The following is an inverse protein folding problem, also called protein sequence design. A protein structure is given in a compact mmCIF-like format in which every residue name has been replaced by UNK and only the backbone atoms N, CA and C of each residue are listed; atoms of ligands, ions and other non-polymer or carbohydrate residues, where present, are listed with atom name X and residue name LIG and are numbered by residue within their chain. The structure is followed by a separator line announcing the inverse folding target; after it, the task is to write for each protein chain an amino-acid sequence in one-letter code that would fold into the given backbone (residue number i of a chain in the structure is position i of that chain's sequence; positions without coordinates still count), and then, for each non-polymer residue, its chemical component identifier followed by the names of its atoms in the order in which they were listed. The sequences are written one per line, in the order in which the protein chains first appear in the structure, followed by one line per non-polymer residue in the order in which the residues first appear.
data_IF_311429163267
#
_entry.id   IF_311429163267
#
_cell.length_a   1.000
_cell.length_b   1.000
_cell.length_c   1.000
_cell.angle_alpha   90.00
_cell.angle_beta   90.00
_cell.angle_gamma   90.00
#
_symmetry.space_group_name_H-M   'P 1'
#
loop_
_entity.id
_entity.type
_entity.pdbx_description
1 polymer ?
#
# COMPACT_ATOMS: atom_id res chain seq x y z
N UNK A 1 10.51 -9.89 9.33
CA UNK A 1 9.77 -8.61 8.10
C UNK A 1 11.01 -7.93 7.82
N UNK A 2 11.03 -6.95 6.89
CA UNK A 2 11.58 -6.25 6.44
C UNK A 2 10.99 -4.75 7.22
N UNK A 3 12.03 -3.95 8.02
CA UNK A 3 11.53 -2.61 8.25
C UNK A 3 11.24 -1.22 7.29
N UNK A 4 10.33 -0.58 7.50
CA UNK A 4 9.65 0.04 6.76
C UNK A 4 10.76 1.36 6.87
N UNK A 5 11.48 1.86 5.78
CA UNK A 5 12.14 3.21 6.00
C UNK A 5 11.31 4.68 5.51
N UNK A 6 10.99 5.32 6.34
CA UNK A 6 10.36 6.50 6.39
C UNK A 6 10.75 7.42 5.30
N UNK A 7 10.34 7.89 4.35
CA UNK A 7 10.79 9.55 3.64
C UNK A 7 9.59 9.68 3.07
N UNK A 8 8.96 10.54 4.19
CA UNK A 8 7.91 12.00 3.97
C UNK A 8 8.07 12.97 2.90
N UNK A 9 6.85 13.06 1.82
CA UNK A 9 7.02 14.05 1.12
C UNK A 9 7.57 15.65 1.18
N UNK A 10 8.07 16.19 0.63
CA UNK A 10 8.47 17.45 1.34
C UNK A 10 8.03 18.57 0.23
N UNK A 11 6.89 18.02 -0.51
CA UNK A 11 6.10 18.71 -0.92
C UNK A 11 4.29 18.30 -0.93
N UNK A 12 3.91 18.05 0.51
CA UNK A 12 2.88 17.35 0.90
C UNK A 12 1.84 18.76 0.14
N UNK A 13 0.34 18.50 0.25
CA UNK A 13 -0.87 18.93 -0.03
C UNK A 13 -0.89 20.46 1.40
N UNK A 14 -1.33 21.72 1.29
CA UNK A 14 -1.78 22.08 2.31
C UNK A 14 -2.85 21.74 2.88
N UNK A 15 -3.32 21.92 4.01
CA UNK A 15 -4.32 21.45 5.21
C UNK A 15 -5.60 22.38 4.11
N UNK A 16 -5.66 23.65 3.26
CA UNK A 16 -7.00 24.21 2.60
C UNK A 16 -7.09 22.92 1.52
N UNK A 17 -6.22 22.86 0.92
CA UNK A 17 -5.93 21.92 -0.42
C UNK A 17 -7.03 20.25 -0.36
N UNK A 18 -6.35 19.88 1.17
CA UNK A 18 -6.61 18.57 2.11
C UNK A 18 -8.24 18.96 2.11
N UNK A 19 -8.14 19.95 3.38
CA UNK A 19 -9.77 19.80 3.42
C UNK A 19 -10.95 20.01 2.19
N UNK A 20 -10.58 20.75 1.39
CA UNK A 20 -11.14 21.00 0.25
C UNK A 20 -11.58 19.43 -0.47
N UNK A 21 -10.93 18.53 -0.64
CA UNK A 21 -11.02 17.11 -0.79
C UNK A 21 -11.90 16.50 0.01
N UNK A 22 -11.18 16.82 1.28
CA UNK A 22 -12.22 15.92 1.93
C UNK A 22 -13.49 16.15 2.40
N UNK A 23 -13.94 17.32 2.46
CA UNK A 23 -15.51 17.90 1.73
C UNK A 23 -16.39 16.66 0.90
N UNK A 24 -16.01 16.33 -0.29
CA UNK A 24 -16.21 15.86 -1.52
C UNK A 24 -15.13 14.70 -2.42
N UNK A 25 -14.78 13.60 -2.01
CA UNK A 25 -13.91 12.95 -2.00
C UNK A 25 -14.01 11.93 -2.75
N UNK A 26 -15.26 11.70 -3.09
CA UNK A 26 -15.71 10.64 -4.03
C UNK A 26 -15.48 9.04 -3.20
N UNK A 27 -14.76 8.20 -4.82
CA UNK A 27 -14.10 6.86 -4.43
C UNK A 27 -13.00 6.96 -5.40
N UNK A 28 -11.81 6.72 -4.57
CA UNK A 28 -10.70 6.57 -5.92
C UNK A 28 -10.51 6.97 -6.48
N UNK A 29 -10.67 9.01 -6.03
CA UNK A 29 -10.29 9.66 -7.12
C UNK A 29 -8.90 10.48 -6.95
N UNK A 30 -9.14 10.83 -5.24
CA UNK A 30 -7.51 11.32 -4.79
C UNK A 30 -6.83 10.56 -3.98
N UNK A 31 -5.80 10.39 -4.00
CA UNK A 31 -4.84 9.78 -3.22
C UNK A 31 -3.73 10.60 -2.32
N UNK A 32 -3.54 10.06 -0.98
CA UNK A 32 -2.54 10.86 0.39
C UNK A 32 -1.18 11.19 -0.70
N UNK A 33 -0.16 11.82 0.32
CA UNK A 33 0.98 12.21 0.12
C UNK A 33 1.98 11.23 -0.27
N UNK A 34 1.20 10.48 0.36
CA UNK A 34 2.87 8.94 0.51
C UNK A 34 1.89 7.77 -0.15
N UNK A 35 2.57 6.61 -0.70
CA UNK A 35 2.52 5.53 -0.71
C UNK A 35 3.51 4.57 -0.18
N UNK A 36 3.05 3.41 0.13
CA UNK A 36 4.32 2.46 0.75
C UNK A 36 4.55 1.39 -0.24
N UNK A 37 6.04 1.29 -0.78
CA UNK A 37 6.75 0.49 -1.62
C UNK A 37 6.82 -1.43 -0.68
N UNK A 38 7.65 -1.63 -1.46
CA UNK A 38 7.93 -3.72 -1.04
C UNK A 38 8.83 -3.82 -2.21
N UNK A 39 10.23 -4.34 -2.41
CA UNK A 39 10.33 -4.69 -3.49
C UNK A 39 11.02 -6.29 -3.10
N UNK A 40 10.26 -7.27 -4.01
CA UNK A 40 11.06 -9.00 -4.12
C UNK A 40 11.79 -9.04 -4.99
N UNK A 41 12.70 -10.02 -4.65
CA UNK A 41 13.35 -10.56 -5.73
C UNK A 41 13.98 -11.83 -5.40
N UNK A 42 14.25 -12.82 -6.40
CA UNK A 42 14.46 -13.92 -6.07
C UNK A 42 16.03 -14.26 -5.66
N UNK A 43 15.52 -15.43 -4.65
CA UNK A 43 17.36 -15.43 -3.27
C UNK A 43 17.48 -14.60 -2.55
N UNK A 44 16.77 -12.98 -2.66
CA UNK A 44 16.83 -12.18 -1.44
C UNK A 44 15.64 -11.80 -0.36
N UNK A 45 14.28 -12.73 -1.19
CA UNK A 45 12.98 -12.18 -0.92
C UNK A 45 12.56 -11.17 -0.87
N UNK A 46 11.40 -10.58 0.54
CA UNK A 46 10.98 -9.48 0.82
C UNK A 46 11.85 -8.25 1.27
N UNK A 47 12.64 -7.71 0.27
CA UNK A 47 13.27 -6.35 0.74
C UNK A 47 13.10 -5.00 0.80
N UNK A 48 13.89 -3.68 0.99
CA UNK A 48 13.82 -2.44 0.70
C UNK A 48 12.26 -1.56 0.62
N UNK A 49 11.81 -2.08 1.54
CA UNK A 49 10.30 -1.34 2.07
C UNK A 49 10.82 0.11 2.43
N UNK A 50 9.51 0.68 2.02
CA UNK A 50 9.72 2.23 2.14
C UNK A 50 8.50 2.83 2.23
N UNK A 51 8.60 3.62 2.75
CA UNK A 51 7.12 4.79 2.60
C UNK A 51 7.70 6.20 1.71
N UNK A 52 7.03 6.73 0.66
CA UNK A 52 7.38 7.10 -0.34
C UNK A 52 6.75 8.44 -0.70
N UNK A 53 6.92 9.68 -1.00
CA UNK A 53 5.62 10.52 -1.51
C UNK A 53 5.37 9.43 -3.06
N UNK A 54 3.58 9.92 -2.95
CA UNK A 54 2.90 9.07 -3.76
C UNK A 54 3.42 9.70 -5.70
N UNK A 55 3.72 9.09 -6.13
CA UNK A 55 3.99 9.41 -7.56
C UNK A 55 3.76 8.33 -8.43
N UNK A 56 4.56 8.36 -9.96
CA UNK A 56 4.40 7.70 -11.08
C UNK A 56 5.51 6.31 -10.78
N UNK A 57 4.65 5.05 -11.24
CA UNK A 57 5.63 3.64 -10.79
C UNK A 57 6.65 4.07 -12.03
N UNK A 58 7.73 3.44 -12.21
CA UNK A 58 8.75 3.39 -13.24
C UNK A 58 8.59 1.71 -13.34
N UNK A 59 7.97 1.18 -14.80
CA UNK A 59 8.37 0.00 -15.36
C UNK A 59 8.62 -0.30 -16.23
N UNK A 60 9.53 -1.26 -16.51
CA UNK A 60 10.14 -1.64 -18.06
C UNK A 60 8.63 -2.20 -18.90
N UNK A 61 8.45 -1.86 -20.13
CA UNK A 61 7.17 -2.24 -21.24
C UNK A 61 6.95 -3.84 -21.45
N UNK A 62 8.07 -4.92 -21.15
CA UNK A 62 8.12 -6.08 -21.13
C UNK A 62 7.26 -6.91 -19.66
N UNK A 63 7.19 -5.76 -18.34
CA UNK A 63 6.84 -6.45 -17.21
C UNK A 63 5.17 -7.48 -17.30
N UNK A 64 5.59 -8.24 -16.98
CA UNK A 64 4.82 -9.49 -16.70
C UNK A 64 3.39 -8.94 -16.22
N UNK A 65 3.00 -7.63 -15.45
CA UNK A 65 1.66 -7.50 -14.87
C UNK A 65 0.98 -6.76 -16.31
N UNK A 66 1.92 -6.14 -17.58
CA UNK A 66 1.20 -5.28 -17.96
C UNK A 66 0.84 -6.40 -19.44
N UNK A 67 1.46 -7.55 -19.68
CA UNK A 67 1.32 -8.56 -20.41
C UNK A 67 0.53 -10.01 -20.08
N UNK A 68 0.43 -9.97 -19.27
CA UNK A 68 0.02 -11.58 -18.77
C UNK A 68 -0.55 -11.39 -17.33
N UNK A 69 -1.14 -10.48 -16.77
CA UNK A 69 -1.66 -9.60 -15.41
C UNK A 69 -1.33 -10.54 -14.46
N UNK A 70 -0.26 -10.84 -14.03
CA UNK A 70 0.10 -11.40 -12.83
C UNK A 70 0.24 -10.33 -11.90
N UNK A 71 -1.13 -10.35 -11.48
CA UNK A 71 -1.09 -8.93 -10.30
C UNK A 71 -2.80 -9.37 -9.47
N UNK A 72 -2.54 -9.08 -8.04
CA UNK A 72 -3.69 -9.36 -7.31
C UNK A 72 -3.64 -7.61 -6.21
N UNK A 73 -4.56 -7.43 -5.54
CA UNK A 73 -5.09 -6.28 -5.14
C UNK A 73 -5.59 -6.62 -3.55
N UNK A 74 -5.95 -5.66 -2.70
CA UNK A 74 -6.80 -5.93 -1.44
C UNK A 74 -7.74 -4.85 -1.44
N UNK A 75 -8.72 -4.85 -0.36
CA UNK A 75 -9.09 -3.73 -0.35
C UNK A 75 -9.77 -3.38 1.50
N UNK A 76 -9.56 -2.63 2.15
CA UNK A 76 -9.64 -1.99 3.42
C UNK A 76 -10.07 -0.82 3.95
N UNK A 77 -10.41 -0.14 4.72
CA UNK A 77 -10.36 1.23 5.27
C UNK A 77 -9.81 1.40 6.61
N UNK A 78 -9.43 2.54 6.92
CA UNK A 78 -9.40 2.82 8.02
C UNK A 78 -10.07 3.97 8.47
N UNK A 79 -10.53 4.19 9.55
CA UNK A 79 -11.54 4.99 10.40
C UNK A 79 -10.69 5.35 11.55
N UNK A 80 -11.14 6.84 11.82
CA UNK A 80 -11.14 7.81 12.72
C UNK A 80 -12.13 7.38 13.66
N UNK A 81 -11.84 7.20 15.29
CA UNK A 81 -12.48 6.61 15.86
C UNK A 81 -12.85 8.30 16.72
N UNK A 82 -13.85 7.80 17.84
CA UNK A 82 -13.98 8.98 18.73
C UNK A 82 -12.81 9.97 19.74
N UNK A 83 -12.30 8.68 20.17
CA UNK A 83 -10.64 8.89 20.70
C UNK A 83 -9.60 9.66 20.08
N UNK A 84 -10.12 10.14 18.96
CA UNK A 84 -8.99 10.57 17.77
C UNK A 84 -8.09 9.49 17.47
N UNK A 85 -8.07 8.74 17.26
CA UNK A 85 -7.18 6.95 17.41
C UNK A 85 -8.08 6.92 15.82
N UNK A 86 -7.10 5.73 14.88
CA UNK A 86 -7.49 5.37 13.65
C UNK A 86 -7.48 3.80 13.82
N UNK A 87 -8.12 2.97 13.20
CA UNK A 87 -8.41 1.64 12.97
C UNK A 87 -9.29 1.13 11.64
N UNK A 88 -8.38 -0.35 11.92
CA UNK A 88 -8.90 -0.57 10.77
C UNK A 88 -9.95 -2.14 11.18
N UNK A 89 -10.24 -2.35 10.12
CA UNK A 89 -11.66 -3.69 10.56
C UNK A 89 -10.89 -4.99 9.92
N UNK A 90 -10.25 -6.00 10.76
CA UNK A 90 -10.18 -7.18 10.16
C UNK A 90 -8.90 -7.48 9.50
N UNK A 91 -8.09 -6.06 9.48
CA UNK A 91 -6.95 -6.28 8.38
C UNK A 91 -5.79 -7.66 8.15
N UNK A 92 -6.04 -8.41 9.55
CA UNK A 92 -5.12 -9.76 9.29
C UNK A 92 -6.22 -10.52 8.22
N UNK A 93 -7.36 -10.31 8.31
CA UNK A 93 -8.15 -11.34 7.50
C UNK A 93 -7.82 -11.22 6.19
N UNK A 94 -7.90 -9.39 5.48
CA UNK A 94 -7.52 -9.07 4.11
C UNK A 94 -6.09 -9.43 3.79
N UNK A 95 -4.84 -9.57 4.54
CA UNK A 95 -3.45 -9.88 4.71
C UNK A 95 -3.31 -11.10 4.30
N UNK A 96 -4.05 -12.48 4.90
CA UNK A 96 -4.38 -13.76 4.70
C UNK A 96 -4.93 -13.98 3.37
N UNK A 97 -6.05 -12.92 3.45
CA UNK A 97 -6.75 -12.89 1.59
C UNK A 97 -5.37 -12.48 0.28
N UNK A 98 -4.59 -11.83 0.40
CA UNK A 98 -3.64 -11.21 -0.07
C UNK A 98 -2.92 -12.46 -0.66
N UNK A 99 -2.36 -13.05 0.94
CA UNK A 99 -1.44 -14.22 0.21
C UNK A 99 -2.00 -15.52 -0.23
N UNK A 100 -3.22 -15.95 0.11
CA UNK A 100 -4.14 -17.06 -1.18
C UNK A 100 -3.81 -16.62 -2.31
N UNK A 101 -4.38 -15.05 -2.59
CA UNK A 101 -4.32 -14.87 -3.79
C UNK A 101 -3.37 -14.73 -4.61
N UNK A 102 -1.69 -14.67 -3.75
CA UNK A 102 -0.57 -14.34 -4.55
C UNK A 102 -0.61 -16.03 -4.72
N UNK A 103 -0.02 -16.94 -3.88
CA UNK A 103 -0.01 -18.39 -3.71
C UNK A 103 -1.06 -19.13 -5.05
N UNK A 104 -1.95 -18.58 -5.02
CA UNK A 104 -3.20 -18.79 -6.76
C UNK A 104 -2.65 -17.99 -8.20
N UNK A 105 -1.58 -17.35 -7.88
CA UNK A 105 -1.38 -16.82 -9.29
C UNK A 105 -0.17 -16.53 -9.57
N UNK A 106 0.29 -17.75 -8.45
CA UNK A 106 1.87 -18.04 -8.27
C UNK A 106 3.27 -16.81 -8.23
N UNK A 107 2.72 -16.17 -7.38
CA UNK A 107 3.66 -14.89 -6.69
C UNK A 107 3.79 -15.05 -5.22
N UNK A 108 5.33 -14.50 -4.61
CA UNK A 108 5.95 -14.46 -3.46
C UNK A 108 4.52 -13.90 -2.57
N UNK A 109 4.15 -14.55 -1.53
CA UNK A 109 3.18 -14.57 -0.01
C UNK A 109 3.79 -13.04 0.50
N UNK A 110 3.14 -12.05 0.49
CA UNK A 110 4.18 -11.24 1.58
C UNK A 110 3.20 -11.57 2.93
N UNK A 111 4.45 -11.35 3.97
CA UNK A 111 3.83 -11.97 5.41
C UNK A 111 2.82 -10.83 5.73
N UNK A 112 1.58 -11.47 6.32
CA UNK A 112 0.82 -10.96 7.11
C UNK A 112 1.16 -9.56 7.82
N UNK A 113 2.45 -9.80 8.99
CA UNK A 113 2.81 -8.57 9.39
C UNK A 113 3.14 -7.41 8.76
N UNK A 114 3.84 -7.97 7.75
CA UNK A 114 4.34 -7.14 6.87
C UNK A 114 3.58 -5.96 6.46
N UNK A 115 2.16 -6.56 5.76
CA UNK A 115 1.02 -6.19 5.12
C UNK A 115 0.19 -5.00 6.47
N UNK A 116 0.64 -5.55 7.40
CA UNK A 116 0.11 -4.72 9.07
C UNK A 116 0.69 -3.74 8.71
N UNK A 117 1.59 -4.05 8.89
CA UNK A 117 2.96 -2.59 8.89
C UNK A 117 3.00 -1.81 7.98
N UNK A 118 2.69 -2.09 6.92
CA UNK A 118 2.29 -1.14 5.66
C UNK A 118 1.15 -0.26 5.63
N UNK A 119 0.20 -1.27 6.13
CA UNK A 119 -1.37 -0.18 6.38
C UNK A 119 -0.91 1.17 7.85
N UNK A 120 -0.06 0.97 9.00
CA UNK A 120 -0.01 1.48 9.57
C UNK A 120 1.14 2.46 9.80
N UNK A 121 1.76 2.15 8.70
CA UNK A 121 3.37 2.89 8.08
C UNK A 121 2.63 4.52 7.49
#
# INVERSE_FOLDING_TARGET
TPTIELKPSSNPLSDAEREAILANPGFGRHFTDHMVTIRWTEGRGWHDAQLVPYGPLSLDPANMTLHYAQEIFEGLKAYRQPDGTVASFRPDANARRFQRSAARLAMPELPVETFIEACDA
#
